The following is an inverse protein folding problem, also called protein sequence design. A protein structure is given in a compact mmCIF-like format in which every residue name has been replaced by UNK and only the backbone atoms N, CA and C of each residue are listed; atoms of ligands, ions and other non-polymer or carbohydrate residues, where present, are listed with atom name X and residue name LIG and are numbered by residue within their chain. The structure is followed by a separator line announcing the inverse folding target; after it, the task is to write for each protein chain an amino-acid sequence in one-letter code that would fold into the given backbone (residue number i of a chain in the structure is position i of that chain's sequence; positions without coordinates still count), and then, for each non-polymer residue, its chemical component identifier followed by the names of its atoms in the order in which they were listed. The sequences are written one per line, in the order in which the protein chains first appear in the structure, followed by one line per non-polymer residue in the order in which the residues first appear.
data_IF_837194639846
#
_entry.id   IF_837194639846
#
_cell.length_a   1.000
_cell.length_b   1.000
_cell.length_c   1.000
_cell.angle_alpha   90.00
_cell.angle_beta   90.00
_cell.angle_gamma   90.00
#
_symmetry.space_group_name_H-M   'P 1'
#
loop_
_entity.id
_entity.type
_entity.pdbx_description
1 polymer ?
#
# COMPACT_ATOMS: atom_id res chain seq x y z
N UNK A 1 45.68 80.28 -21.20
CA UNK A 1 45.01 80.14 -22.53
C UNK A 1 44.17 78.82 -23.10
N UNK A 2 43.26 78.84 -22.36
CA UNK A 2 41.80 78.76 -22.91
C UNK A 2 41.25 77.60 -23.69
N UNK A 3 40.52 76.13 -22.99
CA UNK A 3 39.11 75.54 -23.51
C UNK A 3 39.39 74.52 -24.57
N UNK A 4 38.26 73.44 -23.88
CA UNK A 4 37.35 72.89 -24.40
C UNK A 4 37.94 71.78 -25.39
N UNK A 5 37.14 70.65 -25.37
CA UNK A 5 35.68 70.10 -24.80
C UNK A 5 35.72 68.48 -25.32
N UNK A 6 35.01 67.59 -24.66
CA UNK A 6 34.19 66.59 -24.79
C UNK A 6 34.45 65.60 -25.70
N UNK A 7 34.09 64.50 -25.79
CA UNK A 7 33.30 63.24 -25.98
C UNK A 7 33.57 62.12 -25.55
N UNK A 8 32.86 61.61 -24.05
CA UNK A 8 32.44 60.52 -23.47
C UNK A 8 31.50 59.65 -24.94
N UNK A 9 31.96 58.72 -25.35
CA UNK A 9 30.89 57.88 -26.28
C UNK A 9 30.56 56.40 -24.98
N UNK A 10 29.48 56.76 -24.65
CA UNK A 10 29.21 55.65 -23.80
C UNK A 10 28.47 54.80 -24.61
N UNK A 11 29.35 53.14 -24.60
CA UNK A 11 28.85 52.00 -25.36
C UNK A 11 27.41 51.45 -24.48
N UNK A 12 25.86 51.75 -24.73
CA UNK A 12 25.54 51.05 -23.56
C UNK A 12 25.15 49.52 -24.49
N UNK A 13 25.60 48.50 -23.93
CA UNK A 13 25.90 47.28 -24.12
C UNK A 13 24.52 46.80 -23.37
N UNK A 14 23.11 46.75 -24.13
CA UNK A 14 21.84 45.74 -24.00
C UNK A 14 22.21 44.78 -24.17
N UNK A 15 22.03 44.46 -22.84
CA UNK A 15 22.05 42.70 -21.82
C UNK A 15 20.79 42.02 -21.89
N UNK A 16 20.70 41.70 -23.52
CA UNK A 16 19.36 40.82 -22.94
C UNK A 16 19.34 39.93 -22.19
N UNK A 17 18.60 40.09 -21.08
CA UNK A 17 18.37 38.45 -20.04
C UNK A 17 17.91 37.99 -20.94
N UNK A 18 17.81 37.15 -21.78
CA UNK A 18 16.65 35.47 -21.75
C UNK A 18 16.37 34.97 -21.05
N UNK A 19 15.39 35.29 -20.20
CA UNK A 19 14.26 34.69 -19.31
C UNK A 19 14.34 33.16 -19.88
N UNK A 20 14.90 32.35 -19.66
CA UNK A 20 14.97 31.06 -19.57
C UNK A 20 13.69 30.51 -18.71
N UNK A 21 12.72 30.15 -18.73
CA UNK A 21 11.30 30.08 -17.57
C UNK A 21 12.08 28.49 -17.60
N UNK A 22 12.43 28.56 -16.63
CA UNK A 22 12.94 27.01 -15.79
C UNK A 22 11.66 26.26 -16.06
N UNK A 23 10.51 25.71 -17.10
CA UNK A 23 9.61 24.43 -16.98
C UNK A 23 10.27 23.68 -15.65
N UNK A 24 9.84 23.81 -14.67
CA UNK A 24 10.06 22.58 -13.34
C UNK A 24 9.27 21.46 -14.12
N UNK A 25 10.11 20.27 -14.66
CA UNK A 25 9.61 18.99 -14.99
C UNK A 25 8.59 18.49 -14.33
N UNK A 26 7.21 19.10 -14.63
CA UNK A 26 6.29 17.53 -13.62
C UNK A 26 6.61 16.63 -13.62
N UNK A 27 7.37 16.16 -12.49
CA UNK A 27 7.99 15.05 -12.29
C UNK A 27 6.96 13.82 -12.21
N UNK A 28 6.68 13.01 -13.40
CA UNK A 28 5.52 12.14 -13.87
C UNK A 28 5.86 11.10 -12.02
N UNK A 29 4.41 11.11 -11.37
CA UNK A 29 4.10 10.17 -10.80
C UNK A 29 4.44 9.15 -10.80
N UNK A 30 5.17 8.25 -10.19
CA UNK A 30 5.98 6.54 -10.82
C UNK A 30 4.66 5.96 -10.47
N UNK A 31 4.23 4.85 -11.86
CA UNK A 31 2.69 4.47 -12.06
C UNK A 31 2.98 3.65 -10.53
N UNK A 32 3.40 2.88 -9.99
CA UNK A 32 3.33 1.77 -8.78
C UNK A 32 3.27 2.85 -7.64
N UNK A 33 4.02 3.80 -8.03
CA UNK A 33 3.62 4.88 -6.11
C UNK A 33 2.12 5.67 -6.25
N UNK A 34 1.65 5.39 -7.87
CA UNK A 34 0.63 6.22 -8.31
C UNK A 34 -0.82 5.25 -7.43
N UNK A 35 -0.78 3.76 -7.71
CA UNK A 35 -1.60 2.83 -7.18
C UNK A 35 -1.94 2.93 -5.72
N UNK A 36 -0.77 2.99 -5.16
CA UNK A 36 -0.49 3.08 -3.81
C UNK A 36 -0.82 4.35 -3.42
N UNK A 37 -0.85 5.68 -3.96
CA UNK A 37 -1.63 6.92 -3.25
C UNK A 37 -2.74 6.48 -3.35
N UNK A 38 -3.04 6.04 -4.30
CA UNK A 38 -5.10 5.36 -4.40
C UNK A 38 -5.66 4.81 -3.33
N UNK A 39 -5.03 3.61 -3.22
CA UNK A 39 -5.25 2.93 -2.03
C UNK A 39 -5.49 3.86 -1.00
N UNK A 40 -4.16 4.57 -0.61
CA UNK A 40 -4.24 5.56 0.72
C UNK A 40 -5.60 6.47 0.84
N UNK A 41 -5.89 6.94 -0.27
CA UNK A 41 -6.69 7.72 -0.55
C UNK A 41 -8.01 7.12 0.09
N UNK A 42 -8.28 6.41 -0.64
CA UNK A 42 -9.87 5.20 -0.11
C UNK A 42 -10.14 5.23 1.02
N UNK A 43 -8.66 5.17 1.95
CA UNK A 43 -8.29 4.89 3.63
C UNK A 43 -8.59 6.27 4.03
N UNK A 44 -8.40 7.15 3.47
CA UNK A 44 -7.93 8.86 4.12
C UNK A 44 -9.15 9.10 4.11
N UNK A 45 -9.97 8.90 3.24
CA UNK A 45 -11.71 9.58 2.86
C UNK A 45 -12.54 9.29 4.34
N UNK A 46 -13.01 10.39 4.54
CA UNK A 46 -14.55 10.50 5.25
C UNK A 46 -15.51 9.37 5.33
N UNK A 47 -16.03 8.09 5.93
CA UNK A 47 -16.83 7.32 5.95
C UNK A 47 -16.43 5.75 5.60
N UNK A 48 -16.88 4.55 6.40
CA UNK A 48 -16.97 3.79 6.52
C UNK A 48 -17.83 2.96 4.89
N UNK A 49 -18.27 3.47 4.85
CA UNK A 49 -19.03 3.14 3.00
C UNK A 49 -17.92 3.46 1.55
N UNK A 50 -17.57 4.12 2.18
CA UNK A 50 -16.08 4.21 1.06
C UNK A 50 -15.17 3.41 0.89
N UNK A 51 -14.62 1.81 1.43
CA UNK A 51 -14.17 1.08 0.96
C UNK A 51 -14.42 0.00 0.34
N UNK A 52 -15.65 -0.18 -0.59
CA UNK A 52 -16.16 -0.90 -1.57
C UNK A 52 -14.85 -0.69 -2.82
N UNK A 53 -14.36 0.58 -3.29
CA UNK A 53 -13.76 1.34 -3.71
C UNK A 53 -11.80 0.59 -4.18
N UNK A 54 -11.99 0.51 -2.96
CA UNK A 54 -10.21 -0.52 -2.51
C UNK A 54 -10.08 -1.65 -2.96
N UNK A 55 -11.69 -2.58 -2.95
CA UNK A 55 -11.25 -3.70 -4.30
C UNK A 55 -10.84 -3.38 -5.84
N UNK A 56 -10.84 -2.60 -6.06
CA UNK A 56 -10.05 -2.11 -7.54
C UNK A 56 -8.46 -1.98 -6.96
N UNK A 57 -7.76 -1.66 -5.95
CA UNK A 57 -6.37 -1.68 -5.99
C UNK A 57 -6.35 -2.80 -5.31
N UNK A 58 -6.83 -3.69 -4.70
CA UNK A 58 -6.44 -4.82 -4.39
C UNK A 58 -6.22 -6.37 -4.97
N UNK A 59 -5.04 -6.72 -5.19
CA UNK A 59 -5.49 -7.66 -5.98
C UNK A 59 -5.56 -9.05 -5.20
N UNK A 60 -6.93 -9.58 -4.63
CA UNK A 60 -7.85 -10.56 -3.69
C UNK A 60 -6.91 -12.13 -4.44
N UNK A 61 -7.03 -12.19 -5.90
CA UNK A 61 -6.72 -13.75 -6.08
C UNK A 61 -5.43 -13.66 -6.00
N UNK A 62 -4.31 -12.62 -6.07
CA UNK A 62 -3.38 -13.15 -5.98
C UNK A 62 -2.78 -13.47 -4.38
N UNK A 63 -3.21 -12.14 -3.53
CA UNK A 63 -3.25 -12.27 -2.36
C UNK A 63 -3.37 -13.81 -1.86
N UNK A 64 -4.79 -14.63 -2.29
CA UNK A 64 -5.09 -15.84 -1.52
C UNK A 64 -4.48 -16.82 -2.54
N UNK A 65 -4.14 -16.82 -3.61
CA UNK A 65 -3.17 -17.68 -4.22
C UNK A 65 -1.87 -17.79 -3.17
N UNK A 66 -0.84 -17.32 -3.15
CA UNK A 66 -0.11 -16.59 -2.09
C UNK A 66 -0.31 -17.00 -0.54
N UNK A 67 -1.56 -16.89 -0.11
CA UNK A 67 -1.95 -17.53 1.09
C UNK A 67 -1.88 -18.65 1.32
N UNK A 68 -2.39 -19.15 0.26
CA UNK A 68 -2.35 -21.06 0.50
C UNK A 68 -0.78 -21.77 0.03
N UNK A 69 -0.58 -20.99 -0.97
CA UNK A 69 1.49 -21.53 -1.84
C UNK A 69 0.31 -22.14 -2.90
N UNK A 70 1.56 -21.98 -4.26
CA UNK A 70 1.07 -22.62 -4.95
C UNK A 70 0.70 -24.30 -4.98
N UNK A 71 0.91 -24.88 -4.25
CA UNK A 71 1.25 -26.50 -4.13
C UNK A 71 -0.07 -26.62 -3.50
N UNK A 72 -0.86 -25.85 -2.84
CA UNK A 72 -1.67 -26.20 -2.68
C UNK A 72 -3.20 -25.61 -3.35
N UNK A 73 -3.02 -24.71 -4.15
CA UNK A 73 -3.83 -23.88 -4.68
C UNK A 73 -4.03 -24.45 -6.05
N UNK A 74 -3.03 -24.97 -6.77
CA UNK A 74 -3.28 -26.07 -7.79
C UNK A 74 -4.00 -27.10 -7.49
N UNK A 75 -4.28 -27.23 -6.08
CA UNK A 75 -5.58 -28.82 -6.11
C UNK A 75 -6.89 -28.27 -5.86
N UNK A 76 -6.76 -26.88 -6.48
CA UNK A 76 -8.35 -26.55 -5.76
C UNK A 76 -9.24 -26.60 -7.25
N UNK A 77 -10.71 -26.60 -7.21
CA UNK A 77 -11.39 -26.56 -8.51
C UNK A 77 -11.24 -25.03 -8.42
N UNK A 78 -11.91 -24.31 -9.55
CA UNK A 78 -12.80 -23.02 -9.75
C UNK A 78 -13.09 -22.19 -9.10
N UNK A 79 -14.53 -23.43 -8.31
CA UNK A 79 -15.33 -23.01 -7.07
C UNK A 79 -14.62 -22.70 -6.25
N UNK A 80 -13.93 -23.49 -5.39
CA UNK A 80 -12.78 -23.38 -4.14
C UNK A 80 -12.39 -22.43 -4.10
N UNK A 81 -11.35 -21.85 -5.50
CA UNK A 81 -10.03 -20.70 -5.22
C UNK A 81 -11.21 -19.42 -5.07
N UNK A 82 -12.26 -19.35 -5.98
CA UNK A 82 -13.69 -18.36 -5.69
C UNK A 82 -13.83 -18.28 -4.21
N UNK A 83 -14.36 -19.44 -3.74
CA UNK A 83 -15.20 -19.39 -2.31
C UNK A 83 -14.16 -18.86 -1.29
N UNK A 84 -12.84 -19.26 -1.47
CA UNK A 84 -11.32 -18.81 -0.83
C UNK A 84 -11.34 -17.41 -0.39
N UNK A 85 -11.04 -17.01 -2.11
CA UNK A 85 -10.39 -16.16 -2.20
C UNK A 85 -11.96 -14.45 -1.62
N UNK A 86 -13.36 -15.10 -1.55
CA UNK A 86 -14.41 -14.07 -1.01
C UNK A 86 -14.48 -14.14 0.00
N UNK A 87 -14.17 -15.33 0.69
CA UNK A 87 -14.37 -15.27 2.28
C UNK A 87 -12.92 -14.85 2.99
N UNK A 88 -11.73 -14.94 2.07
CA UNK A 88 -10.77 -14.05 2.60
C UNK A 88 -10.24 -12.58 2.59
N UNK A 89 -11.56 -11.99 1.51
CA UNK A 89 -11.55 -10.12 1.20
C UNK A 89 -12.69 -10.26 1.96
N UNK A 90 -13.72 -10.94 2.86
CA UNK A 90 -14.58 -10.38 3.73
C UNK A 90 -13.53 -10.33 5.26
N UNK A 91 -12.71 -10.82 5.18
CA UNK A 91 -11.92 -10.92 6.68
C UNK A 91 -10.94 -9.97 6.58
N UNK A 92 -10.37 -9.04 5.84
CA UNK A 92 -9.45 -8.35 5.09
C UNK A 92 -10.16 -7.09 5.29
N UNK A 93 -11.52 -7.23 5.01
CA UNK A 93 -12.42 -5.96 5.09
C UNK A 93 -13.02 -5.71 6.32
N UNK A 94 -13.06 -6.95 6.95
CA UNK A 94 -13.56 -6.67 8.71
C UNK A 94 -12.43 -6.63 9.50
N UNK A 95 -11.46 -6.82 9.43
CA UNK A 95 -9.83 -7.00 10.42
C UNK A 95 -9.05 -5.36 10.19
N UNK A 96 -9.19 -5.23 8.86
CA UNK A 96 -7.66 -4.59 8.64
C UNK A 96 -8.45 -3.01 7.33
N UNK A 97 -9.01 -2.67 7.19
CA UNK A 97 -10.24 -1.66 6.76
C UNK A 97 -10.28 -0.58 7.38
N UNK A 98 -10.85 -1.03 9.08
CA UNK A 98 -11.45 0.06 9.96
C UNK A 98 -9.90 0.56 10.98
N UNK A 99 -8.74 -0.62 10.51
CA UNK A 99 -7.26 0.09 11.27
C UNK A 99 -6.81 0.96 10.05
N UNK A 100 -6.82 0.36 8.83
CA UNK A 100 -5.95 1.45 7.02
C UNK A 100 -7.05 2.51 7.44
N UNK A 101 -8.02 2.69 7.96
CA UNK A 101 -8.35 4.14 7.98
C UNK A 101 -7.68 4.87 8.98
N UNK A 102 -8.22 4.36 9.92
CA UNK A 102 -7.35 4.98 11.37
C UNK A 102 -6.08 5.39 10.82
N UNK A 103 -5.04 4.90 10.31
CA UNK A 103 -3.81 5.10 9.93
C UNK A 103 -3.46 6.32 8.84
N UNK A 104 -4.16 5.96 8.27
CA UNK A 104 -3.83 6.74 6.31
C UNK A 104 -4.50 8.13 6.69
N UNK A 105 -5.95 8.03 7.38
CA UNK A 105 -6.73 9.61 7.64
C UNK A 105 -5.56 10.67 8.68
N UNK A 106 -4.48 10.43 8.82
CA UNK A 106 -3.97 11.26 9.78
C UNK A 106 -2.59 11.11 9.14
N UNK A 107 -2.00 10.44 8.38
CA UNK A 107 -0.86 9.92 7.75
C UNK A 107 -0.86 10.86 6.24
N UNK A 108 0.34 11.19 5.94
CA UNK A 108 0.80 11.43 4.90
C UNK A 108 1.84 10.74 3.78
N UNK A 109 1.75 10.09 2.64
CA UNK A 109 3.08 9.07 1.93
C UNK A 109 3.70 10.16 1.52
N UNK A 110 5.07 9.33 1.71
CA UNK A 110 6.18 9.62 0.40
C UNK A 110 6.72 8.74 -0.12
N UNK A 111 6.61 8.87 -1.21
CA UNK A 111 7.72 7.93 -2.58
C UNK A 111 9.21 7.96 -1.95
N UNK A 112 9.37 6.58 -1.28
CA UNK A 112 11.70 6.23 -1.21
C UNK A 112 11.49 5.62 -2.31
N UNK A 113 11.47 4.42 -3.02
CA UNK A 113 12.23 3.88 -3.91
C UNK A 113 10.99 2.92 -4.09
N UNK A 114 11.80 1.97 -5.36
CA UNK A 114 10.80 0.86 -6.31
C UNK A 114 12.10 0.08 -6.55
N UNK A 115 11.58 -1.49 -6.27
CA UNK A 115 12.66 -2.29 -6.20
C UNK A 115 11.64 -3.59 -7.40
N UNK A 116 12.41 -4.22 -8.05
CA UNK A 116 11.49 -5.58 -8.55
C UNK A 116 12.31 -6.63 -7.33
N UNK A 117 11.44 -7.47 -6.73
CA UNK A 117 11.73 -8.58 -5.78
C UNK A 117 10.86 -10.07 -6.53
N UNK A 118 11.18 -10.95 -7.93
CA UNK A 118 10.87 -12.10 -8.17
C UNK A 118 10.15 -11.19 -9.07
N UNK A 119 8.84 -11.70 -9.01
CA UNK A 119 7.58 -11.27 -10.47
C UNK A 119 6.69 -10.35 -9.42
N UNK A 120 7.41 -9.46 -8.17
CA UNK A 120 6.74 -8.49 -7.63
C UNK A 120 7.28 -7.25 -7.45
N UNK A 121 6.70 -6.51 -7.93
CA UNK A 121 7.23 -4.81 -7.81
C UNK A 121 6.71 -3.96 -6.22
N UNK A 122 7.94 -4.02 -5.33
CA UNK A 122 8.20 -3.56 -4.46
C UNK A 122 8.08 -2.18 -4.45
N UNK A 123 7.11 -1.69 -3.96
CA UNK A 123 7.12 -0.01 -3.65
C UNK A 123 7.40 0.60 -2.01
N UNK A 124 8.50 1.07 -1.91
CA UNK A 124 9.30 1.22 -0.59
C UNK A 124 8.33 3.01 -0.47
N UNK A 125 8.04 3.40 0.82
CA UNK A 125 7.02 4.98 0.98
C UNK A 125 7.74 4.97 2.60
N UNK A 126 7.58 6.02 2.96
CA UNK A 126 7.64 6.29 4.57
C UNK A 126 6.09 7.15 4.43
N UNK A 127 5.53 6.08 5.90
CA UNK A 127 4.18 6.95 6.20
C UNK A 127 4.45 8.46 7.39
N UNK A 128 4.14 9.55 7.17
CA UNK A 128 4.24 10.40 8.12
C UNK A 128 3.10 10.88 9.04
N UNK A 129 3.41 10.75 10.84
CA UNK A 129 2.44 11.00 10.95
C UNK A 129 3.41 11.93 12.18
N UNK A 130 2.72 13.70 12.06
CA UNK A 130 3.54 14.52 12.59
C UNK A 130 4.75 14.29 12.48
N UNK A 131 5.84 14.46 13.43
CA UNK A 131 7.34 14.03 12.87
C UNK A 131 7.19 12.46 13.16
N UNK A 132 7.05 11.53 13.24
CA UNK A 132 6.95 10.00 13.50
C UNK A 132 7.00 9.66 11.68
N UNK A 133 8.03 9.06 11.05
CA UNK A 133 8.20 8.37 10.06
C UNK A 133 7.97 6.80 10.44
N UNK A 134 7.74 6.20 9.72
CA UNK A 134 7.16 4.70 9.48
C UNK A 134 7.49 3.88 8.05
N UNK A 135 8.50 3.18 7.90
CA UNK A 135 8.41 2.68 6.68
C UNK A 135 7.86 1.69 6.33
N UNK A 136 7.60 2.13 5.30
CA UNK A 136 6.05 0.63 3.98
C UNK A 136 6.66 0.15 3.21
N UNK A 137 6.26 -1.11 3.21
CA UNK A 137 6.87 -1.90 1.83
C UNK A 137 5.55 -2.48 1.74
N UNK A 138 4.95 -1.79 0.28
CA UNK A 138 4.19 -2.15 -0.66
C UNK A 138 4.22 -3.15 -1.83
N UNK A 139 4.15 -4.61 -1.72
CA UNK A 139 4.48 -5.49 -3.06
C UNK A 139 2.93 -5.16 -3.89
N UNK A 140 3.32 -4.74 -5.12
CA UNK A 140 2.26 -4.98 -6.30
C UNK A 140 2.21 -5.82 -7.63
N UNK A 141 1.65 -6.80 -7.89
CA UNK A 141 1.08 -7.33 -8.81
C UNK A 141 1.80 -6.74 -10.06
N UNK A 142 2.78 -7.29 -10.81
CA UNK A 142 3.79 -7.56 -11.91
C UNK A 142 2.63 -7.34 -13.04
N UNK A 143 1.29 -8.03 -12.77
CA UNK A 143 0.20 -8.23 -13.97
C UNK A 143 -0.99 -7.44 -14.01
N UNK A 144 -0.99 -6.58 -13.14
CA UNK A 144 -2.19 -5.51 -12.89
C UNK A 144 -2.24 -4.34 -11.82
N UNK A 145 -0.73 -4.11 -11.76
CA UNK A 145 -0.03 -2.99 -10.57
C UNK A 145 -1.18 -3.00 -9.26
N UNK A 146 -1.87 -4.07 -8.97
CA UNK A 146 -2.58 -4.06 -7.66
C UNK A 146 -2.03 -4.49 -6.42
N UNK A 147 -2.36 -3.94 -5.53
CA UNK A 147 -1.37 -4.00 -3.97
C UNK A 147 -2.02 -5.37 -3.71
N UNK A 148 -0.89 -6.27 -3.61
CA UNK A 148 -0.98 -7.83 -2.85
C UNK A 148 -0.58 -7.96 -1.65
N UNK A 149 0.14 -7.22 -0.96
CA UNK A 149 0.66 -6.80 0.68
C UNK A 149 1.03 -5.64 0.83
N UNK A 150 1.25 -5.37 1.87
CA UNK A 150 1.63 -4.30 2.86
C UNK A 150 2.62 -4.87 4.21
N UNK A 151 3.29 -4.06 4.28
CA UNK A 151 4.60 -4.50 5.14
C UNK A 151 4.32 -3.38 6.23
N UNK A 152 4.66 -2.99 7.22
CA UNK A 152 5.32 -2.11 8.25
C UNK A 152 5.86 -2.68 9.09
N UNK A 153 7.37 -1.97 9.26
CA UNK A 153 8.75 -2.80 9.35
C UNK A 153 9.05 -4.14 8.55
N UNK A 154 9.45 -4.65 9.50
CA UNK A 154 9.12 -6.49 8.92
C UNK A 154 8.30 -7.38 9.12
N UNK A 155 6.94 -6.51 9.12
CA UNK A 155 5.70 -7.46 9.54
C UNK A 155 4.62 -7.27 8.37
N UNK A 156 5.01 -8.22 7.35
CA UNK A 156 4.06 -8.53 5.75
C UNK A 156 2.84 -8.60 6.28
N UNK A 157 1.93 -8.16 5.77
CA UNK A 157 0.39 -8.75 6.21
C UNK A 157 -0.05 -10.26 5.57
N UNK A 158 0.58 -10.69 4.16
CA UNK A 158 0.54 -11.74 3.17
C UNK A 158 1.32 -12.88 4.57
N UNK A 159 2.46 -12.94 5.08
CA UNK A 159 3.08 -13.64 6.09
C UNK A 159 2.18 -13.53 7.13
N UNK A 160 1.84 -13.04 7.71
CA UNK A 160 0.83 -13.15 8.91
C UNK A 160 -0.34 -13.64 8.35
N UNK A 161 -1.03 -13.52 7.39
CA UNK A 161 -2.05 -14.23 6.44
C UNK A 161 -2.00 -16.04 6.86
N UNK A 162 -0.85 -15.90 6.11
CA UNK A 162 0.07 -17.48 5.62
C UNK A 162 0.06 -18.08 7.07
N UNK A 163 0.87 -17.57 8.04
CA UNK A 163 0.89 -17.99 9.40
C UNK A 163 -0.32 -18.44 10.38
N UNK A 164 -1.58 -17.98 9.65
CA UNK A 164 -2.43 -18.27 10.19
C UNK A 164 -3.65 -19.27 10.01
N UNK A 165 -3.09 -19.47 8.75
CA UNK A 165 -3.74 -19.80 7.93
C UNK A 165 -3.51 -21.79 7.87
N UNK A 166 -1.96 -21.62 7.16
CA UNK A 166 -1.30 -22.54 7.59
C UNK A 166 -1.42 -24.04 8.28
N UNK A 167 -1.25 -23.36 9.77
CA UNK A 167 -1.38 -24.39 11.27
C UNK A 167 -3.19 -24.86 11.09
N UNK A 168 -4.19 -24.33 10.26
CA UNK A 168 -5.91 -24.89 10.38
C UNK A 168 -5.71 -25.78 9.69
N UNK A 169 -4.87 -25.60 8.28
CA UNK A 169 -5.08 -25.88 6.70
C UNK A 169 -4.53 -27.56 6.83
N UNK A 170 -3.00 -27.33 7.87
CA UNK A 170 -2.47 -29.10 7.68
C UNK A 170 -3.13 -29.28 8.86
N UNK A 171 -4.05 -28.93 10.03
CA UNK A 171 -4.41 -29.94 10.76
C UNK A 171 -5.67 -30.79 10.39
N UNK A 172 -7.06 -29.73 9.74
CA UNK A 172 -8.14 -30.15 9.41
C UNK A 172 -8.34 -29.81 7.94
N UNK A 173 -7.91 -30.10 6.95
CA UNK A 173 -7.74 -29.67 5.47
C UNK A 173 -8.71 -28.55 5.40
N UNK A 174 -8.38 -28.35 3.41
CA UNK A 174 -8.76 -27.38 2.84
C UNK A 174 -10.30 -26.74 3.56
N UNK A 175 -11.09 -27.68 3.29
CA UNK A 175 -12.99 -27.35 3.74
C UNK A 175 -12.63 -26.94 4.86
N UNK A 176 -12.25 -28.03 6.22
CA UNK A 176 -12.96 -27.34 7.18
C UNK A 176 -12.07 -25.82 7.65
N UNK A 177 -10.78 -25.67 6.77
CA UNK A 177 -10.21 -24.38 6.91
C UNK A 177 -11.47 -22.88 6.37
N UNK A 178 -11.69 -23.88 5.47
CA UNK A 178 -12.87 -22.46 4.24
C UNK A 178 -13.79 -22.40 4.70
N UNK A 179 -14.69 -23.30 5.76
CA UNK A 179 -16.38 -23.28 6.65
C UNK A 179 -15.51 -22.43 7.50
N UNK A 180 -14.72 -22.54 8.46
CA UNK A 180 -14.26 -21.52 9.40
C UNK A 180 -13.62 -20.19 9.30
N UNK A 181 -13.15 -20.06 7.89
CA UNK A 181 -12.92 -18.45 7.32
C UNK A 181 -14.26 -17.96 6.99
N UNK A 182 -15.53 -18.77 6.61
CA UNK A 182 -16.65 -18.11 6.18
C UNK A 182 -17.65 -18.08 7.62
N UNK A 183 -17.54 -18.77 8.50
CA UNK A 183 -17.87 -18.59 9.55
C UNK A 183 -17.75 -17.38 10.13
N UNK A 184 -16.49 -17.22 10.50
CA UNK A 184 -15.81 -15.77 10.80
C UNK A 184 -16.00 -14.54 10.09
N UNK A 185 -16.59 -14.82 8.92
CA UNK A 185 -16.48 -13.45 7.89
C UNK A 185 -17.98 -13.53 8.38
N UNK A 186 -18.64 -13.68 8.81
CA UNK A 186 -20.44 -13.77 8.97
C UNK A 186 -20.63 -13.18 10.30
N UNK A 187 -19.33 -13.15 11.29
CA UNK A 187 -19.50 -13.17 12.69
C UNK A 187 -19.95 -14.09 13.33
N UNK A 188 -20.44 -14.90 12.57
CA UNK A 188 -20.92 -16.08 13.75
C UNK A 188 -19.97 -16.69 14.85
N UNK A 189 -18.89 -16.37 14.98
CA UNK A 189 -18.43 -16.73 16.65
C UNK A 189 -18.36 -15.69 17.03
N UNK A 190 -18.23 -15.58 18.45
CA UNK A 190 -17.46 -14.06 19.30
C UNK A 190 -16.18 -14.19 18.76
N UNK A 191 -15.71 -13.37 18.77
CA UNK A 191 -13.97 -12.96 19.04
C UNK A 191 -13.52 -13.39 20.12
N UNK A 192 -13.01 -15.00 20.25
CA UNK A 192 -12.15 -15.30 21.41
C UNK A 192 -10.67 -14.35 20.65
N UNK A 193 -11.17 -13.65 21.70
CA UNK A 193 -9.31 -13.24 22.29
C UNK A 193 -8.52 -14.16 21.45
N UNK A 194 -7.79 -14.32 20.95
CA UNK A 194 -6.10 -14.84 21.44
C UNK A 194 -5.46 -13.22 21.64
N UNK A 195 -5.88 -13.31 22.84
CA UNK A 195 -5.25 -12.49 23.91
C UNK A 195 -4.06 -13.44 24.60
N UNK A 196 -2.53 -12.78 24.17
CA UNK A 196 -1.02 -12.58 24.16
C UNK A 196 -0.50 -12.89 23.67
N UNK A 197 0.33 -11.90 23.50
CA UNK A 197 1.40 -11.36 22.67
C UNK A 197 1.35 -10.84 20.96
N UNK A 198 0.72 -9.45 20.92
CA UNK A 198 1.47 -8.90 20.38
C UNK A 198 1.09 -6.92 20.83
N UNK A 199 1.46 -6.36 21.75
CA UNK A 199 1.06 -4.92 21.98
C UNK A 199 2.52 -4.34 21.15
N UNK A 200 2.64 -3.93 19.87
CA UNK A 200 3.78 -3.32 19.44
C UNK A 200 2.62 -2.18 18.53
N UNK A 201 2.16 -1.26 19.06
CA UNK A 201 2.74 -0.28 18.57
C UNK A 201 2.68 0.97 20.41
N UNK A 202 3.95 0.53 21.12
CA UNK A 202 3.91 1.63 22.68
C UNK A 202 3.03 2.42 22.64
N UNK A 203 2.70 2.17 23.83
CA UNK A 203 1.96 2.75 24.59
C UNK A 203 3.32 3.64 25.47
N UNK A 204 3.90 4.86 24.63
CA UNK A 204 5.48 5.07 25.34
C UNK A 204 4.51 6.97 25.64
N UNK A 205 4.22 6.79 27.22
CA UNK A 205 3.96 8.01 27.69
C UNK A 205 4.48 9.42 26.68
#
# INVERSE_FOLDING_TARGET
MLNASARRAGILAALFVSAVGFATPCLAIEPGFAVVQNIVNVFSGSGSASYSSAAKFIDYDAMSQRSLGAGQWSKLTVKQKRDYTAALRVLMEQRYYPRWHRIFSKAKLEYVSKSVSGDDLLVQTNLVVGKKRDAMTWRLSDRNDKVISLAIGQKDLLDRLTNRLQPKLKKSGFQSMLSWMQAHAKGEEPATQTSSAESVLGESR
#
